data_IF_698457092312
#
_entry.id   IF_698457092312
#
_cell.length_a   1.000
_cell.length_b   1.000
_cell.length_c   1.000
_cell.angle_alpha   90.00
_cell.angle_beta   90.00
_cell.angle_gamma   90.00
#
_symmetry.space_group_name_H-M   'P 1'
#
loop_
_entity.id
_entity.type
_entity.pdbx_description
1 polymer ?
#
# COMPACT_ATOMS: atom_id res chain seq x y z
N UNK A 1 -13.81 20.96 1.01
CA UNK A 1 -12.91 21.39 0.30
C UNK A 1 -13.48 21.48 -1.30
N UNK A 2 -13.35 22.32 -1.93
CA UNK A 2 -13.23 22.82 -3.19
C UNK A 2 -12.66 22.31 -4.25
N UNK A 3 -12.50 22.25 -5.47
CA UNK A 3 -11.26 22.06 -6.38
C UNK A 3 -10.21 22.57 -6.40
N UNK A 4 -10.63 24.33 -6.04
CA UNK A 4 -9.89 25.38 -6.18
C UNK A 4 -8.89 25.07 -4.92
N UNK A 5 -9.37 25.12 -3.83
CA UNK A 5 -8.79 24.74 -2.20
C UNK A 5 -8.08 23.58 -2.44
N UNK A 6 -8.34 22.62 -3.25
CA UNK A 6 -7.62 21.29 -3.59
C UNK A 6 -6.19 21.69 -4.11
N UNK A 7 -6.21 22.51 -5.25
CA UNK A 7 -4.90 22.66 -6.01
C UNK A 7 -4.36 23.52 -5.56
N UNK A 8 -4.77 24.77 -4.88
CA UNK A 8 -3.77 25.63 -4.13
C UNK A 8 -3.35 24.56 -2.72
N UNK A 9 -3.64 23.84 -2.40
CA UNK A 9 -3.07 23.18 -1.16
C UNK A 9 -1.65 22.40 -1.98
N UNK A 10 -2.25 22.06 -3.60
CA UNK A 10 -0.85 20.64 -4.25
C UNK A 10 0.18 21.91 -4.45
N UNK A 11 -0.09 22.80 -4.80
CA UNK A 11 0.88 24.17 -5.13
C UNK A 11 1.91 24.72 -3.78
N UNK A 12 1.28 24.73 -2.71
CA UNK A 12 2.02 24.63 -1.47
C UNK A 12 2.34 23.97 -1.03
N UNK A 13 2.20 22.15 -0.97
CA UNK A 13 3.31 21.57 -0.47
C UNK A 13 4.15 20.97 -1.68
N UNK A 14 3.96 21.44 -3.46
CA UNK A 14 5.14 20.98 -4.35
C UNK A 14 6.14 22.51 -3.21
N UNK A 15 5.46 24.07 -3.26
CA UNK A 15 6.57 24.54 -2.83
C UNK A 15 7.22 24.43 -1.03
N UNK A 16 6.63 23.63 -0.78
CA UNK A 16 7.56 22.97 0.60
C UNK A 16 8.14 21.71 0.00
N UNK A 17 8.48 20.93 -0.82
CA UNK A 17 8.97 19.90 -0.98
C UNK A 17 10.32 20.88 -1.65
N UNK A 18 9.91 22.04 -2.13
CA UNK A 18 11.01 22.57 -3.45
C UNK A 18 12.27 23.55 -2.31
N UNK A 19 11.45 23.65 -1.18
CA UNK A 19 12.59 24.06 0.11
C UNK A 19 13.20 22.76 0.44
N UNK A 20 12.86 22.15 0.52
CA UNK A 20 13.04 20.86 1.02
C UNK A 20 14.43 20.19 0.20
N UNK A 21 13.83 19.99 -1.41
CA UNK A 21 15.25 19.59 -2.03
C UNK A 21 16.85 20.13 -1.87
N UNK A 22 16.62 21.19 -1.56
CA UNK A 22 18.08 22.13 -1.07
C UNK A 22 18.95 21.59 0.10
N UNK A 23 18.28 21.01 1.20
CA UNK A 23 18.83 20.69 2.06
C UNK A 23 19.08 19.23 2.20
N UNK A 24 18.23 18.18 1.56
CA UNK A 24 18.45 16.53 1.39
C UNK A 24 18.86 16.47 -0.28
N UNK A 25 20.40 16.30 -0.82
CA UNK A 25 20.90 16.35 -1.94
C UNK A 25 20.61 14.67 -2.40
N UNK A 26 20.34 13.99 -1.36
CA UNK A 26 20.94 12.89 -1.75
C UNK A 26 19.49 12.19 -2.14
N UNK A 27 18.01 12.82 -2.01
CA UNK A 27 16.83 12.78 -2.24
C UNK A 27 16.32 13.48 -3.47
N UNK A 28 17.25 14.52 -3.77
CA UNK A 28 16.85 15.36 -4.82
C UNK A 28 16.20 15.39 -6.09
N UNK A 29 16.33 13.89 -6.77
CA UNK A 29 15.61 12.92 -7.90
C UNK A 29 14.15 12.99 -7.43
N UNK A 30 14.11 12.80 -6.40
CA UNK A 30 12.45 11.56 -5.77
C UNK A 30 11.74 13.13 -5.04
N UNK A 31 12.41 13.83 -4.43
CA UNK A 31 11.90 14.99 -4.46
C UNK A 31 11.45 16.31 -5.40
N UNK A 32 12.13 16.30 -6.72
CA UNK A 32 11.80 17.10 -7.52
C UNK A 32 10.47 16.19 -8.43
N UNK A 33 10.85 14.53 -8.12
CA UNK A 33 9.55 13.74 -8.77
C UNK A 33 8.28 14.63 -8.13
N UNK A 34 8.38 14.22 -7.07
CA UNK A 34 7.33 14.45 -6.25
C UNK A 34 6.91 16.21 -6.50
N UNK A 35 7.25 17.23 -6.22
CA UNK A 35 7.29 18.63 -7.01
C UNK A 35 6.82 18.39 -8.23
N UNK A 36 7.27 18.06 -9.33
CA UNK A 36 6.49 18.07 -10.98
C UNK A 36 5.42 16.96 -10.63
N UNK A 37 5.12 16.05 -9.87
CA UNK A 37 4.05 15.48 -10.14
C UNK A 37 2.82 16.61 -9.36
N UNK A 38 2.76 17.18 -8.33
CA UNK A 38 2.06 17.71 -7.10
C UNK A 38 1.77 19.14 -8.55
N UNK A 39 2.47 19.83 -9.14
CA UNK A 39 2.28 20.66 -10.24
C UNK A 39 1.58 20.30 -11.35
N UNK A 40 1.52 18.84 -11.68
CA UNK A 40 0.67 18.13 -12.91
C UNK A 40 -0.73 18.08 -12.17
N UNK A 41 -0.90 17.60 -10.93
CA UNK A 41 -2.00 17.30 -10.19
C UNK A 41 -3.04 18.91 -10.27
N UNK A 42 -2.49 19.63 -9.44
CA UNK A 42 -2.74 21.27 -9.52
C UNK A 42 -3.07 21.57 -11.07
N UNK A 43 -2.45 21.33 -12.06
CA UNK A 43 -2.79 22.50 -13.20
C UNK A 43 -3.72 21.48 -13.76
N UNK A 44 -4.31 19.86 -13.31
CA UNK A 44 -4.86 18.97 -13.82
C UNK A 44 -6.76 19.14 -13.10
N UNK A 45 -6.86 19.71 -11.62
CA UNK A 45 -7.44 20.14 -10.91
C UNK A 45 -8.11 21.40 -11.95
N UNK A 46 -7.54 22.44 -12.07
CA UNK A 46 -6.97 23.58 -12.39
C UNK A 46 -7.78 23.55 -13.78
N UNK A 47 -7.78 22.75 -14.36
CA UNK A 47 -8.34 22.38 -15.81
C UNK A 47 -9.67 22.21 -15.15
N UNK A 48 -9.90 20.92 -14.58
CA UNK A 48 -11.25 20.68 -14.81
C UNK A 48 -12.13 21.58 -13.77
N UNK A 49 -11.25 21.92 -12.96
CA UNK A 49 -12.57 23.63 -12.66
C UNK A 49 -12.47 24.60 -13.71
N UNK A 50 -12.15 24.80 -14.08
CA UNK A 50 -12.49 25.85 -15.47
C UNK A 50 -13.61 24.97 -16.73
N UNK A 51 -13.71 23.84 -16.38
CA UNK A 51 -13.93 23.03 -17.46
C UNK A 51 -15.63 23.11 -17.19
N UNK A 52 -15.41 22.64 -15.96
CA UNK A 52 -16.72 22.60 -14.86
C UNK A 52 -17.43 24.15 -14.52
N UNK A 53 -16.81 25.15 -14.83
CA UNK A 53 -17.40 26.13 -15.06
C UNK A 53 -18.40 26.58 -16.80
N UNK A 54 -17.84 25.58 -17.13
CA UNK A 54 -18.41 25.77 -18.48
C UNK A 54 -19.73 25.47 -19.07
N UNK A 55 -20.46 25.80 -19.23
CA UNK A 55 -22.07 24.57 -19.71
C UNK A 55 -21.93 23.75 -20.53
N UNK A 56 -20.88 23.86 -21.41
CA UNK A 56 -20.51 23.20 -22.97
C UNK A 56 -20.33 21.22 -22.37
N UNK A 57 -19.73 21.50 -20.57
CA UNK A 57 -19.15 19.98 -20.16
C UNK A 57 -20.36 19.45 -18.86
N UNK A 58 -21.59 20.53 -19.20
CA UNK A 58 -22.35 19.73 -17.87
C UNK A 58 -22.48 18.64 -18.08
N UNK A 59 -23.21 17.89 -19.17
CA UNK A 59 -23.34 16.51 -18.80
C UNK A 59 -21.93 15.42 -18.91
N UNK A 60 -21.20 16.00 -19.16
CA UNK A 60 -19.97 14.80 -19.04
C UNK A 60 -19.39 15.18 -17.55
N UNK A 61 -19.53 16.46 -17.05
CA UNK A 61 -19.45 17.11 -15.68
C UNK A 61 -20.26 15.74 -15.00
N UNK A 62 -21.04 15.32 -15.36
CA UNK A 62 -22.38 14.58 -14.30
C UNK A 62 -21.88 13.39 -14.33
N UNK A 63 -21.33 12.64 -15.86
CA UNK A 63 -20.68 11.68 -15.21
C UNK A 63 -19.86 11.32 -14.61
N UNK A 64 -18.87 11.62 -14.77
CA UNK A 64 -17.28 12.02 -14.00
C UNK A 64 -17.57 12.58 -12.64
N UNK A 65 -18.18 13.29 -11.81
CA UNK A 65 -18.29 13.72 -10.65
C UNK A 65 -18.33 12.49 -9.40
N UNK A 66 -18.68 11.53 -9.65
CA UNK A 66 -18.67 10.90 -8.31
C UNK A 66 -16.62 9.97 -8.53
N UNK A 67 -16.09 10.30 -9.99
CA UNK A 67 -14.81 10.06 -9.61
C UNK A 67 -14.06 10.94 -9.39
N UNK A 68 -14.26 12.53 -9.70
CA UNK A 68 -13.90 13.57 -9.62
C UNK A 68 -13.95 13.98 -8.12
N UNK A 69 -14.89 13.59 -6.78
CA UNK A 69 -15.24 14.01 -5.66
C UNK A 69 -14.24 12.84 -5.11
N UNK A 70 -14.21 11.29 -5.01
CA UNK A 70 -13.72 10.70 -4.90
C UNK A 70 -11.61 10.83 -4.78
N UNK A 71 -11.44 10.93 -5.97
CA UNK A 71 -9.81 11.77 -5.92
C UNK A 71 -9.80 12.89 -5.30
N UNK A 72 -10.32 13.71 -5.48
CA UNK A 72 -10.28 14.95 -4.87
C UNK A 72 -10.31 14.66 -2.76
N UNK A 73 -11.49 13.76 -2.67
CA UNK A 73 -11.19 13.64 -1.07
C UNK A 73 -10.49 12.40 -1.01
N UNK A 74 -9.58 11.83 -1.23
CA UNK A 74 -8.48 10.86 -0.72
C UNK A 74 -7.45 11.76 -1.30
N UNK A 75 -7.06 12.68 -2.37
CA UNK A 75 -5.86 13.82 -2.16
C UNK A 75 -5.50 14.65 -1.33
N UNK A 76 -7.03 15.16 -0.73
CA UNK A 76 -6.61 16.14 0.15
C UNK A 76 -6.22 15.23 1.53
N UNK A 77 -6.60 14.33 2.07
CA UNK A 77 -6.20 13.61 2.85
C UNK A 77 -4.49 13.76 3.16
N UNK A 78 -4.17 13.23 1.68
CA UNK A 78 -2.47 12.84 1.36
C UNK A 78 -2.34 14.48 1.64
N UNK A 79 -2.80 15.54 1.24
CA UNK A 79 -2.26 16.75 1.11
C UNK A 79 -2.05 17.40 2.43
N UNK A 80 -2.69 17.09 3.26
CA UNK A 80 -3.01 17.69 4.64
C UNK A 80 -2.27 16.59 5.48
N UNK A 81 -2.47 15.01 5.24
CA UNK A 81 -0.82 14.61 6.04
C UNK A 81 0.32 14.98 5.57
N UNK A 82 0.99 15.83 4.10
CA UNK A 82 1.80 15.83 4.06
C UNK A 82 2.52 17.28 4.79
N UNK A 83 1.70 18.52 5.05
CA UNK A 83 0.97 19.61 5.77
C UNK A 83 1.38 19.35 6.73
N UNK A 84 0.70 18.87 7.30
CA UNK A 84 1.21 18.17 9.23
C UNK A 84 2.67 17.52 9.20
N UNK A 85 3.30 17.31 8.57
CA UNK A 85 4.45 16.90 8.94
C UNK A 85 5.65 18.26 8.65
N UNK A 86 5.17 19.05 7.77
CA UNK A 86 5.86 20.63 7.26
C UNK A 86 5.64 21.41 8.85
N UNK A 87 4.34 21.00 9.24
CA UNK A 87 4.14 21.95 10.54
C UNK A 87 4.74 21.65 11.63
N UNK A 88 4.74 20.58 11.88
CA UNK A 88 5.96 19.78 13.04
C UNK A 88 7.31 20.04 12.96
N UNK A 89 7.69 19.97 11.65
CA UNK A 89 8.78 20.34 11.37
C UNK A 89 9.46 21.69 11.81
N UNK A 90 8.75 22.81 11.59
CA UNK A 90 8.51 24.31 11.91
C UNK A 90 8.90 24.15 13.61
N UNK A 91 8.27 23.36 14.39
CA UNK A 91 7.97 23.23 15.59
C UNK A 91 9.12 22.59 16.24
N UNK A 92 9.89 21.78 15.55
CA UNK A 92 11.00 21.26 16.11
C UNK A 92 12.35 21.93 16.17
N UNK A 93 12.97 21.88 17.27
CA UNK A 93 14.23 22.58 17.96
C UNK A 93 15.48 21.80 17.55
N UNK A 94 16.35 21.79 17.09
CA UNK A 94 17.25 21.53 16.96
C UNK A 94 18.76 21.99 15.63
N UNK A 95 19.37 21.25 15.17
CA UNK A 95 20.04 21.28 13.73
C UNK A 95 18.87 20.57 12.45
N UNK A 96 18.68 21.65 11.51
CA UNK A 96 18.13 22.14 10.61
C UNK A 96 18.34 20.64 9.86
N UNK A 97 19.64 20.55 9.54
CA UNK A 97 19.89 19.44 8.25
C UNK A 97 18.89 17.98 8.82
N UNK A 98 19.65 17.42 10.38
CA UNK A 98 19.14 16.35 11.15
C UNK A 98 17.15 16.50 11.04
N UNK A 99 16.84 18.10 11.06
CA UNK A 99 15.60 17.60 11.71
C UNK A 99 14.75 17.28 9.79
N UNK A 100 15.77 17.65 9.16
CA UNK A 100 14.87 17.30 7.70
C UNK A 100 15.15 15.96 7.09
N UNK A 101 15.92 14.99 7.58
CA UNK A 101 16.24 13.80 7.03
C UNK A 101 15.64 13.03 7.70
N UNK A 102 14.71 13.09 9.30
CA UNK A 102 14.12 12.35 10.20
C UNK A 102 12.69 12.70 9.44
N UNK A 103 11.95 13.79 9.13
CA UNK A 103 10.94 13.78 8.61
C UNK A 103 10.98 13.30 7.26
N UNK A 104 11.61 13.17 6.73
CA UNK A 104 11.93 12.28 5.34
C UNK A 104 11.70 11.16 5.16
N UNK A 105 12.23 10.45 6.06
CA UNK A 105 12.13 9.11 6.95
C UNK A 105 10.70 9.03 7.40
N UNK A 106 9.81 10.36 8.29
CA UNK A 106 8.45 9.85 9.01
C UNK A 106 7.65 10.05 7.68
N UNK A 107 7.79 10.87 6.41
CA UNK A 107 6.82 10.64 5.88
C UNK A 107 7.15 9.43 4.79
N UNK A 108 8.03 8.84 4.47
CA UNK A 108 8.35 7.48 3.68
C UNK A 108 8.05 6.47 4.53
N UNK A 109 7.90 6.83 5.82
CA UNK A 109 7.69 5.53 6.35
C UNK A 109 5.94 5.80 6.94
N UNK A 110 5.54 6.78 6.95
CA UNK A 110 3.99 6.91 7.05
C UNK A 110 3.15 6.70 5.77
N UNK A 111 3.59 6.70 4.55
CA UNK A 111 2.79 6.44 3.15
C UNK A 111 3.15 4.81 3.15
N UNK A 112 3.99 4.41 3.25
CA UNK A 112 4.28 2.94 3.64
C UNK A 112 3.73 2.15 4.50
N UNK A 113 3.35 2.57 5.61
CA UNK A 113 2.81 1.85 6.49
C UNK A 113 0.93 1.84 6.57
N UNK A 114 0.59 3.26 5.76
CA UNK A 114 -0.67 3.27 5.62
C UNK A 114 -1.40 2.31 4.71
N UNK A 115 -0.50 2.36 3.35
CA UNK A 115 -0.92 2.06 2.21
C UNK A 115 -0.08 1.18 1.58
N UNK A 116 0.75 0.51 2.33
CA UNK A 116 2.20 0.05 0.88
C UNK A 116 2.96 0.57 0.16
N UNK A 117 2.63 1.51 -0.11
CA UNK A 117 2.99 2.35 -1.37
C UNK A 117 3.50 3.69 -0.62
N UNK A 118 4.88 4.12 -1.57
CA UNK A 118 5.37 5.42 -1.73
C UNK A 118 4.48 6.86 -1.74
N UNK A 119 4.42 7.99 -1.37
CA UNK A 119 4.12 8.68 -1.71
C UNK A 119 3.81 9.27 -3.15
N UNK A 120 5.32 9.23 -3.56
CA UNK A 120 5.84 9.15 -4.85
C UNK A 120 4.67 8.47 -6.10
N UNK A 121 4.66 6.81 -5.73
CA UNK A 121 3.34 6.00 -6.32
C UNK A 121 2.19 6.58 -6.39
N UNK A 122 1.56 7.10 -5.02
CA UNK A 122 0.24 7.36 -5.09
C UNK A 122 0.16 9.36 -5.36
N UNK A 123 1.09 9.79 -5.69
CA UNK A 123 0.67 10.70 -6.52
C UNK A 123 0.48 10.43 -7.88
N UNK A 124 1.18 9.54 -8.28
CA UNK A 124 1.13 9.60 -9.50
C UNK A 124 -0.11 8.59 -9.92
N UNK A 125 -0.28 7.89 -8.72
CA UNK A 125 -2.27 6.91 -9.45
C UNK A 125 -2.98 8.69 -9.40
N UNK A 126 -3.19 9.39 -8.57
CA UNK A 126 -3.96 11.01 -8.77
C UNK A 126 -3.66 11.57 -9.89
N UNK A 127 -2.30 11.93 -10.16
CA UNK A 127 -1.88 12.31 -11.57
C UNK A 127 -2.65 11.65 -12.74
N UNK A 128 -2.57 10.05 -13.02
CA UNK A 128 -2.54 9.49 -13.97
C UNK A 128 -4.49 9.94 -13.94
N UNK A 129 -5.33 9.18 -12.55
CA UNK A 129 -6.98 9.55 -12.66
C UNK A 129 -7.09 10.53 -13.00
N UNK A 130 -6.51 11.63 -12.56
CA UNK A 130 -7.22 13.46 -12.71
C UNK A 130 -6.92 13.52 -14.12
N UNK A 131 -5.68 13.11 -14.98
CA UNK A 131 -5.34 12.89 -16.71
C UNK A 131 -6.64 12.58 -17.38
N UNK A 132 -7.11 11.25 -16.87
CA UNK A 132 -8.06 10.68 -17.68
C UNK A 132 -9.46 11.40 -17.84
N UNK A 133 -10.12 11.55 -16.01
CA UNK A 133 -10.78 12.35 -16.20
C UNK A 133 -10.55 14.13 -17.29
N UNK A 134 -9.39 14.61 -17.36
CA UNK A 134 -9.19 15.55 -18.11
C UNK A 134 -10.05 15.02 -19.48
N UNK A 135 -9.46 14.28 -20.16
CA UNK A 135 -9.77 13.45 -21.06
C UNK A 135 -10.86 12.96 -21.44
N UNK A 136 -11.75 12.68 -20.42
CA UNK A 136 -13.18 12.10 -20.57
C UNK A 136 -14.24 13.44 -20.52
N UNK A 137 -13.82 14.37 -19.54
CA UNK A 137 -14.16 15.68 -19.84
C UNK A 137 -14.20 16.24 -21.52
N UNK A 138 -13.13 16.30 -21.77
CA UNK A 138 -12.76 16.94 -23.08
C UNK A 138 -13.67 16.04 -24.55
N UNK A 139 -13.95 14.37 -23.92
CA UNK A 139 -14.46 13.84 -24.76
C UNK A 139 -13.80 12.59 -25.71
N UNK A 140 -12.66 12.41 -25.40
CA UNK A 140 -11.71 11.39 -25.65
C UNK A 140 -12.01 10.33 -24.79
N UNK A 141 -11.33 9.52 -26.17
CA UNK A 141 -11.41 7.63 -25.92
C UNK A 141 -10.28 7.56 -24.49
N UNK A 142 -10.53 7.26 -23.12
CA UNK A 142 -9.27 6.63 -22.27
C UNK A 142 -9.98 5.04 -21.98
N UNK A 143 -8.60 4.44 -21.22
CA UNK A 143 -8.40 2.70 -21.28
C UNK A 143 -9.57 2.75 -19.91
N UNK A 144 -10.75 2.57 -20.35
CA UNK A 144 -11.59 1.81 -19.31
C UNK A 144 -11.06 0.65 -18.20
N UNK A 145 -10.03 0.13 -18.72
CA UNK A 145 -9.86 -1.13 -17.90
C UNK A 145 -9.00 -0.12 -16.52
N UNK A 146 -7.94 0.32 -17.14
CA UNK A 146 -6.80 0.80 -16.13
C UNK A 146 -7.84 2.37 -15.45
N UNK A 147 -8.57 2.81 -16.00
CA UNK A 147 -9.64 3.88 -14.93
C UNK A 147 -10.19 2.99 -13.74
N UNK A 148 -10.79 1.61 -13.87
CA UNK A 148 -11.76 0.92 -13.38
C UNK A 148 -10.58 0.24 -12.16
N UNK A 149 -9.55 0.01 -12.43
CA UNK A 149 -8.29 -0.24 -11.61
C UNK A 149 -7.86 1.29 -10.53
N UNK A 150 -7.58 1.94 -11.08
CA UNK A 150 -7.09 3.16 -10.40
C UNK A 150 -8.41 3.45 -9.28
N UNK A 151 -9.95 3.25 -9.71
CA UNK A 151 -10.73 3.97 -9.68
C UNK A 151 -10.85 2.63 -7.78
N UNK A 152 -10.56 1.72 -8.02
CA UNK A 152 -10.77 0.38 -7.38
C UNK A 152 -9.45 0.98 -6.12
N UNK A 153 -8.80 1.15 -6.69
CA UNK A 153 -7.22 1.50 -5.17
C UNK A 153 -7.89 2.57 -4.62
N UNK A 154 -7.88 3.61 -5.28
CA UNK A 154 -8.48 4.96 -4.70
C UNK A 154 -9.70 5.10 -3.53
N UNK A 155 -10.52 3.74 -4.30
CA UNK A 155 -11.70 3.48 -3.06
C UNK A 155 -10.86 2.68 -1.83
N UNK A 156 -9.97 1.79 -2.06
CA UNK A 156 -9.47 1.20 -1.07
C UNK A 156 -8.72 2.06 -0.57
N UNK A 157 -7.78 2.99 -0.67
CA UNK A 157 -6.99 4.29 -0.27
C UNK A 157 -7.87 4.76 0.76
N UNK A 158 -8.94 5.25 0.31
CA UNK A 158 -10.12 6.38 0.79
C UNK A 158 -10.40 5.36 2.13
N UNK A 159 -10.90 4.31 2.20
CA UNK A 159 -11.72 3.45 3.71
C UNK A 159 -10.33 3.67 4.72
N UNK A 160 -8.87 3.52 4.16
CA UNK A 160 -7.91 3.54 4.75
C UNK A 160 -7.86 4.61 5.80
N UNK A 161 -7.91 5.75 4.91
CA UNK A 161 -8.16 7.33 4.91
C UNK A 161 -9.03 7.18 6.07
N UNK A 162 -9.69 7.03 5.54
CA UNK A 162 -11.44 7.63 6.85
C UNK A 162 -11.44 6.45 8.28
N UNK A 163 -10.61 5.51 8.12
CA UNK A 163 -10.52 4.77 8.98
C UNK A 163 -9.88 5.53 10.27
N UNK A 164 -8.56 6.58 10.22
CA UNK A 164 -7.68 6.75 10.71
C UNK A 164 -8.63 8.24 11.52
N UNK A 165 -9.45 8.60 10.98
CA UNK A 165 -10.31 10.01 11.60
C UNK A 165 -11.25 8.96 12.46
N UNK A 166 -12.37 7.93 12.14
CA UNK A 166 -13.07 7.66 13.34
C UNK A 166 -12.53 7.17 14.56
N UNK A 167 -11.38 7.22 15.34
CA UNK A 167 -10.76 7.25 16.53
C UNK A 167 -10.60 8.71 17.07
N UNK A 168 -10.91 9.57 16.16
CA UNK A 168 -10.59 11.35 16.14
C UNK A 168 -11.99 11.56 16.61
N UNK A 169 -12.81 11.26 15.79
CA UNK A 169 -14.36 11.96 15.97
C UNK A 169 -15.15 11.11 17.54
N UNK A 170 -14.49 9.90 17.71
CA UNK A 170 -14.85 9.18 18.72
C UNK A 170 -14.48 9.89 20.27
N UNK A 171 -13.50 10.49 19.80
CA UNK A 171 -12.79 11.18 20.79
C UNK A 171 -13.22 12.54 21.72
N UNK A 172 -13.59 13.04 20.23
CA UNK A 172 -14.35 14.44 20.07
C UNK A 172 -15.67 13.92 20.79
N UNK A 173 -16.63 13.01 20.67
CA UNK A 173 -17.89 12.41 21.52
C UNK A 173 -18.10 12.28 22.30
N UNK A 174 -17.07 12.31 23.36
CA UNK A 174 -17.01 11.75 24.87
C UNK A 174 -16.57 13.00 25.82
N UNK A 175 -16.50 14.20 25.18
CA UNK A 175 -16.22 15.41 25.47
C UNK A 175 -17.34 16.45 26.28
N UNK A 176 -18.06 15.95 27.34
CA UNK A 176 -19.52 16.46 27.23
C UNK A 176 -18.97 16.76 28.56
N UNK A 177 -19.22 18.61 28.82
CA UNK A 177 -18.74 19.04 29.84
C UNK A 177 -19.27 18.39 31.86
N UNK A 178 -18.76 17.96 32.49
CA UNK A 178 -19.17 18.20 33.67
C UNK A 178 -17.92 18.29 34.79
N UNK A 179 -17.52 19.07 35.46
CA UNK A 179 -17.38 20.32 36.31
C UNK A 179 -16.79 19.07 37.58
N UNK A 180 -15.69 18.40 38.16
CA UNK A 180 -15.13 18.81 39.56
C UNK A 180 -14.03 19.05 39.54
N UNK A 181 -13.91 20.20 40.41
CA UNK A 181 -12.64 21.34 40.91
C UNK A 181 -12.15 20.64 42.21
N UNK A 182 -10.96 20.85 42.28
CA UNK A 182 -10.08 21.26 43.73
C UNK A 182 -8.30 21.01 42.77
N UNK A 183 -7.28 21.69 43.40
CA UNK A 183 -7.53 22.84 44.01
C UNK A 183 -6.01 23.12 44.51
N UNK A 184 -4.81 24.53 43.75
CA UNK A 184 -3.72 24.70 44.71
C UNK A 184 -3.31 25.81 43.86
N UNK A 185 -3.68 27.37 43.98
CA UNK A 185 -3.03 27.91 45.36
C UNK A 185 -1.82 28.69 44.79
N UNK A 186 -1.57 29.76 44.78
CA UNK A 186 -0.83 30.70 44.88
C UNK A 186 -0.83 31.70 43.31
N UNK A 187 -1.34 33.20 43.76
CA UNK A 187 -1.01 34.66 45.11
C UNK A 187 -0.74 35.63 43.75
N UNK A 188 -1.62 36.30 43.25
CA UNK A 188 -1.68 37.70 44.24
C UNK A 188 -1.15 38.87 43.34
N UNK A 189 -2.13 39.91 42.79
CA UNK A 189 -2.32 41.62 43.19
C UNK A 189 -3.23 41.72 41.56
N UNK A 190 -4.19 42.31 41.85
CA UNK A 190 -4.65 43.86 42.24
C UNK A 190 -5.06 44.56 41.21
N UNK A 191 -5.65 44.81 40.44
CA UNK A 191 -6.88 45.49 40.62
C UNK A 191 -6.53 47.34 39.43
N UNK A 192 -7.24 47.87 39.31
CA UNK A 192 -8.97 48.43 38.86
C UNK A 192 -8.84 49.11 37.53
N UNK A 193 -9.91 48.77 37.04
CA UNK A 193 -10.42 49.76 36.19
C UNK A 193 -11.48 49.91 35.21
N UNK A 194 -13.23 49.91 35.60
CA UNK A 194 -14.09 50.16 35.10
C UNK A 194 -14.50 51.24 34.34
N UNK A 195 -15.82 51.70 33.34
CA UNK A 195 -16.71 51.06 33.38
C UNK A 195 -17.85 50.87 32.23
N UNK A 196 -18.89 50.30 31.91
CA UNK A 196 -20.16 50.56 31.49
C UNK A 196 -20.73 51.14 30.51
N UNK A 197 -21.35 50.25 29.23
CA UNK A 197 -23.07 51.06 29.22
C UNK A 197 -22.74 49.65 27.86
N UNK A 198 -24.52 48.61 28.11
CA UNK A 198 -25.78 48.95 28.66
C UNK A 198 -26.81 49.09 27.79
N UNK A 199 -27.35 48.07 27.20
CA UNK A 199 -28.69 47.77 27.80
C UNK A 199 -29.36 46.90 26.87
N UNK A 200 -30.38 46.13 27.60
CA UNK A 200 -30.95 44.77 27.40
C UNK A 200 -32.33 44.68 26.52
N UNK A 201 -33.06 43.81 26.84
CA UNK A 201 -33.21 42.61 25.93
C UNK A 201 -34.98 42.01 25.36
N UNK A 202 -35.20 41.73 24.38
CA UNK A 202 -36.50 41.32 24.01
C UNK A 202 -36.60 40.25 22.72
N UNK A 203 -36.70 39.10 21.99
CA UNK A 203 -37.76 38.69 23.03
C UNK A 203 -37.89 36.75 22.08
N UNK A 204 -37.82 36.06 23.22
CA UNK A 204 -38.57 34.47 22.80
C UNK A 204 -39.66 34.38 22.71
N UNK A 205 -39.23 33.19 21.23
CA UNK A 205 -40.11 33.00 20.64
C UNK A 205 -39.59 31.14 19.93
N UNK A 206 -39.96 30.09 21.21
CA UNK A 206 -39.54 28.77 20.79
C UNK A 206 -40.87 28.26 19.77
N UNK A 207 -40.55 27.90 18.25
CA UNK A 207 -41.99 26.68 18.08
C UNK A 207 -41.35 25.50 18.40
N UNK A 208 -41.75 24.93 19.49
CA UNK A 208 -41.69 23.59 19.88
C UNK A 208 -42.64 22.66 18.88
N UNK A 209 -41.93 21.99 17.90
CA UNK A 209 -43.15 20.48 17.11
C UNK A 209 -43.19 19.82 18.69
N UNK A 210 -43.92 19.54 18.65
CA UNK A 210 -44.50 18.40 19.27
C UNK A 210 -44.20 16.73 18.32
N UNK A 211 -43.46 15.83 19.26
CA UNK A 211 -43.24 14.70 18.31
C UNK A 211 -44.34 13.47 19.04
N UNK A 212 -44.64 13.27 18.31
CA UNK A 212 -45.84 12.17 18.94
C UNK A 212 -45.07 10.66 19.61
N UNK A 213 -45.99 10.32 20.64
CA UNK A 213 -45.53 9.09 21.75
C UNK A 213 -45.39 7.76 20.95
N UNK A 214 -43.99 6.94 22.03
CA UNK A 214 -43.45 5.93 21.44
C UNK A 214 -44.44 5.13 21.24
N UNK A 215 -44.74 3.50 20.24
CA UNK A 215 -44.73 2.55 20.57
C UNK A 215 -44.20 2.00 19.94
N UNK A 216 -43.13 0.56 20.87
CA UNK A 216 -42.49 -0.11 20.32
C UNK A 216 -43.27 -1.33 20.12
N UNK A 217 -43.23 -2.16 18.81
CA UNK A 217 -43.20 -4.30 18.55
C UNK A 217 -42.98 -4.59 19.46
N UNK A 218 -43.56 -5.39 20.00
CA UNK A 218 -43.39 -6.64 20.90
C UNK A 218 -43.09 -7.40 20.29
N UNK A 219 -42.01 -8.79 20.35
CA UNK A 219 -42.30 -9.74 19.51
C UNK A 219 -43.03 -10.48 20.10
N UNK A 220 -43.66 -11.38 19.23
CA UNK A 220 -44.61 -12.48 19.63
C UNK A 220 -43.94 -13.94 20.29
N UNK A 221 -44.49 -14.68 21.57
CA UNK A 221 -43.64 -15.58 22.44
C UNK A 221 -44.99 -16.70 21.38
N UNK A 222 -43.47 -18.24 21.74
CA UNK A 222 -44.58 -19.51 21.27
C UNK A 222 -44.80 -20.31 22.02
N UNK A 223 -45.55 -20.95 21.40
CA UNK A 223 -46.10 -22.52 22.35
C UNK A 223 -46.65 -23.51 21.05
N UNK A 224 -46.39 -24.79 20.70
CA UNK A 224 -46.23 -25.74 21.60
C UNK A 224 -45.58 -27.09 20.80
N UNK A 225 -45.02 -28.27 21.06
CA UNK A 225 -44.59 -29.31 22.04
C UNK A 225 -43.75 -30.04 22.06
N UNK A 226 -42.68 -30.57 22.96
CA UNK A 226 -42.75 -31.74 23.35
C UNK A 226 -41.66 -32.19 22.30
N UNK A 227 -40.12 -33.00 22.84
CA UNK A 227 -39.71 -33.85 24.01
C UNK A 227 -38.26 -34.13 23.75
N UNK A 228 -38.27 -34.36 25.06
CA UNK A 228 -36.75 -34.96 25.58
C UNK A 228 -35.36 -35.02 25.64
N UNK A 229 -35.14 -34.41 27.37
CA UNK A 229 -33.85 -35.10 27.89
C UNK A 229 -32.68 -33.92 28.04
N UNK A 230 -32.75 -33.46 29.39
CA UNK A 230 -31.50 -32.83 29.85
C UNK A 230 -30.41 -33.88 30.71
N UNK A 231 -28.52 -33.66 30.17
CA UNK A 231 -27.84 -33.65 30.75
C UNK A 231 -26.80 -32.81 29.91
N UNK A 232 -25.95 -31.81 30.54
CA UNK A 232 -25.28 -31.25 30.11
C UNK A 232 -24.15 -31.54 30.67
N UNK A 233 -22.88 -31.32 29.48
CA UNK A 233 -21.35 -32.25 29.68
C UNK A 233 -20.71 -30.92 29.85
N UNK A 234 -19.67 -31.21 31.30
CA UNK A 234 -18.63 -30.42 32.07
C UNK A 234 -17.63 -30.22 30.75
N UNK A 235 -16.74 -28.50 31.29
CA UNK A 235 -16.12 -28.22 30.74
C UNK A 235 -14.71 -29.80 30.86
N UNK A 236 -13.65 -29.42 29.98
CA UNK A 236 -12.52 -30.49 30.24
C UNK A 236 -11.07 -29.61 30.19
N UNK A 237 -10.46 -29.84 31.27
CA UNK A 237 -9.36 -29.32 32.10
C UNK A 237 -8.29 -30.04 31.16
N UNK A 238 -7.23 -28.88 31.08
CA UNK A 238 -5.84 -29.45 30.43
C UNK A 238 -5.06 -30.03 31.03
N UNK A 239 -4.45 -30.95 30.22
CA UNK A 239 -3.43 -31.60 31.37
C UNK A 239 -2.07 -31.66 30.32
N UNK A 240 -1.03 -31.82 31.11
CA UNK A 240 0.90 -31.60 30.80
C UNK A 240 0.79 -32.70 30.39
N UNK A 241 2.38 -32.64 30.28
CA UNK A 241 2.97 -33.53 29.01
C UNK A 241 2.96 -34.43 29.84
N UNK A 242 3.93 -35.38 28.99
CA UNK A 242 5.37 -35.53 28.59
C UNK A 242 5.67 -36.74 27.39
N UNK A 243 7.01 -36.68 26.77
CA UNK A 243 8.00 -37.36 26.11
C UNK A 243 7.85 -38.30 24.87
N UNK A 244 8.24 -37.51 23.73
CA UNK A 244 9.22 -38.20 23.18
C UNK A 244 8.91 -39.94 22.01
N UNK A 245 8.68 -39.68 20.77
CA UNK A 245 10.01 -40.62 20.08
C UNK A 245 9.71 -39.84 18.58
N UNK A 246 10.84 -39.08 17.96
CA UNK A 246 11.71 -39.20 16.85
C UNK A 246 10.64 -40.02 15.62
N UNK A 247 10.74 -39.36 14.38
CA UNK A 247 11.19 -39.47 13.19
C UNK A 247 11.80 -38.49 12.34
N UNK A 248 12.78 -37.94 12.40
CA UNK A 248 13.39 -37.48 11.88
C UNK A 248 13.64 -37.40 10.25
N UNK A 249 13.65 -36.34 9.56
CA UNK A 249 14.39 -36.14 8.26
C UNK A 249 14.35 -34.66 8.21
N UNK A 250 15.64 -34.31 8.91
CA UNK A 250 16.01 -32.90 8.91
C UNK A 250 16.73 -33.08 7.13
N UNK A 251 16.79 -31.47 6.41
CA UNK A 251 17.82 -31.00 5.31
C UNK A 251 17.79 -29.70 5.93
N UNK A 252 18.42 -29.48 6.95
CA UNK A 252 19.56 -28.18 6.94
C UNK A 252 18.93 -26.68 6.48
N UNK A 253 18.70 -26.40 8.16
CA UNK A 253 18.93 -24.71 8.34
C UNK A 253 20.30 -24.51 8.47
N UNK A 254 21.38 -24.33 7.18
CA UNK A 254 22.58 -24.05 7.06
C UNK A 254 22.66 -22.60 7.90
N UNK A 255 23.11 -22.35 9.01
CA UNK A 255 22.76 -21.25 9.83
C UNK A 255 24.11 -20.06 9.06
N UNK A 256 23.26 -19.04 8.37
CA UNK A 256 23.91 -17.78 8.27
C UNK A 256 22.46 -16.58 8.86
N UNK A 257 23.15 -15.76 9.27
CA UNK A 257 22.31 -14.26 9.51
C UNK A 257 21.46 -13.70 8.27
N UNK A 258 21.05 -14.54 7.13
CA UNK A 258 20.78 -14.40 6.05
C UNK A 258 19.63 -13.57 5.92
N UNK A 259 19.97 -11.87 5.84
CA UNK A 259 19.04 -10.58 5.78
C UNK A 259 17.44 -10.81 5.88
N UNK A 260 16.90 -10.40 6.80
CA UNK A 260 15.27 -10.05 6.82
C UNK A 260 14.58 -9.51 5.87
N UNK A 261 14.85 -10.38 4.48
CA UNK A 261 13.85 -9.25 3.55
C UNK A 261 12.96 -9.66 3.22
N UNK A 262 12.12 -9.02 3.31
CA UNK A 262 10.54 -9.08 3.15
C UNK A 262 10.04 -9.86 2.15
N UNK A 263 10.45 -10.20 1.31
CA UNK A 263 10.41 -11.44 0.17
C UNK A 263 10.01 -12.16 0.05
N UNK A 264 11.04 -12.83 1.64
CA UNK A 264 10.37 -14.21 2.61
C UNK A 264 9.50 -14.06 3.26
N UNK A 265 8.89 -13.01 3.95
CA UNK A 265 7.99 -12.98 4.35
C UNK A 265 6.47 -13.36 3.65
N UNK A 266 6.81 -12.74 2.75
CA UNK A 266 5.50 -12.77 1.51
C UNK A 266 5.11 -14.32 0.89
N UNK A 267 6.82 -15.22 0.89
CA UNK A 267 6.28 -16.32 0.57
C UNK A 267 6.03 -17.71 1.98
N UNK A 268 6.43 -17.57 2.76
CA UNK A 268 6.43 -18.15 3.97
C UNK A 268 5.44 -17.86 4.95
N UNK A 269 4.69 -16.80 4.87
CA UNK A 269 3.48 -16.35 5.68
C UNK A 269 2.47 -16.76 4.97
N UNK A 270 1.43 -17.22 5.87
CA UNK A 270 0.14 -17.90 5.65
C UNK A 270 -0.71 -17.22 4.81
N UNK A 271 -1.07 -17.59 3.96
CA UNK A 271 -2.04 -16.14 2.85
C UNK A 271 -3.05 -17.17 2.91
N UNK A 272 -4.12 -16.59 2.40
CA UNK A 272 -5.64 -17.19 1.86
C UNK A 272 -4.73 -17.75 0.50
N UNK A 273 -5.32 -19.06 0.37
CA UNK A 273 -5.36 -19.56 -0.73
C UNK A 273 -6.22 -20.14 -1.88
N UNK A 274 -6.89 -18.83 -2.89
CA UNK A 274 -7.90 -19.18 -4.07
C UNK A 274 -7.60 -19.76 -5.09
N UNK A 275 -8.07 -21.10 -5.26
CA UNK A 275 -7.79 -22.25 -6.17
C UNK A 275 -7.79 -21.45 -7.80
N UNK A 276 -6.81 -21.63 -8.40
CA UNK A 276 -6.98 -21.37 -10.08
C UNK A 276 -7.00 -22.32 -10.99
N UNK A 277 -7.94 -22.14 -12.13
CA UNK A 277 -8.11 -23.26 -12.68
C UNK A 277 -6.47 -23.32 -13.22
N UNK A 278 -6.54 -25.44 -13.20
CA UNK A 278 -5.28 -25.88 -13.10
C UNK A 278 -4.29 -26.04 -14.61
N UNK A 279 -4.80 -24.86 -15.73
CA UNK A 279 -4.70 -25.15 -17.12
C UNK A 279 -3.93 -24.72 -17.23
N UNK A 280 -2.73 -25.24 -18.45
CA UNK A 280 -1.16 -25.13 -18.98
C UNK A 280 -0.38 -25.89 -18.80
N UNK A 281 0.72 -25.40 -19.41
CA UNK A 281 1.66 -26.83 -19.72
C UNK A 281 2.46 -26.84 -18.11
N UNK A 282 2.76 -27.70 -17.58
CA UNK A 282 3.75 -28.35 -16.58
C UNK A 282 5.11 -27.16 -16.06
N UNK A 283 5.31 -27.16 -15.45
CA UNK A 283 6.63 -26.61 -14.49
C UNK A 283 7.81 -26.67 -15.49
N UNK A 284 8.33 -25.86 -15.86
CA UNK A 284 9.87 -26.33 -16.68
C UNK A 284 10.89 -25.15 -16.77
N UNK A 285 12.25 -25.37 -17.02
CA UNK A 285 13.29 -24.81 -17.31
C UNK A 285 14.17 -25.11 -18.69
N UNK A 286 13.85 -24.24 -19.45
CA UNK A 286 14.71 -24.69 -20.69
C UNK A 286 15.84 -23.57 -20.54
N UNK A 287 16.34 -23.45 -19.83
CA UNK A 287 17.76 -22.10 -19.99
C UNK A 287 18.78 -23.01 -19.84
N UNK A 288 19.84 -22.47 -20.55
CA UNK A 288 21.18 -23.14 -20.63
C UNK A 288 21.49 -23.68 -19.07
N UNK A 289 22.23 -25.07 -19.26
CA UNK A 289 22.65 -25.08 -17.87
C UNK A 289 24.05 -24.94 -17.37
N UNK A 290 24.38 -24.55 -16.60
CA UNK A 290 25.69 -24.14 -16.36
C UNK A 290 26.69 -24.74 -14.95
N UNK A 291 27.63 -25.25 -15.24
CA UNK A 291 28.38 -25.82 -14.34
C UNK A 291 28.66 -24.72 -13.20
N UNK A 292 28.73 -25.25 -11.69
CA UNK A 292 29.37 -24.70 -10.15
C UNK A 292 28.07 -23.11 -10.50
N UNK A 293 27.09 -23.07 -10.69
CA UNK A 293 26.11 -21.84 -10.50
C UNK A 293 26.31 -21.47 -8.80
N UNK A 294 26.24 -22.30 -7.83
CA UNK A 294 26.27 -21.96 -6.16
C UNK A 294 27.60 -21.59 -6.04
N UNK A 295 28.68 -21.79 -6.31
CA UNK A 295 29.71 -21.99 -6.03
C UNK A 295 29.58 -19.65 -6.66
N UNK A 296 30.07 -20.25 -7.68
CA UNK A 296 29.90 -18.35 -8.40
C UNK A 296 28.94 -17.74 -7.92
N UNK A 297 28.22 -18.03 -8.04
CA UNK A 297 27.18 -17.00 -6.81
C UNK A 297 28.03 -16.75 -5.66
N UNK A 298 28.06 -17.52 -4.88
CA UNK A 298 28.99 -17.35 -3.34
C UNK A 298 29.78 -16.51 -3.71
N UNK A 299 30.92 -16.93 -4.31
CA UNK A 299 32.09 -16.06 -4.89
C UNK A 299 31.81 -14.78 -5.39
N UNK A 300 30.53 -14.16 -5.93
CA UNK A 300 30.60 -12.76 -6.39
C UNK A 300 29.61 -11.91 -5.24
N UNK A 301 29.31 -12.91 -3.84
CA UNK A 301 28.92 -12.07 -3.50
C UNK A 301 27.41 -11.98 -3.22
N UNK A 302 26.79 -12.99 -3.76
CA UNK A 302 25.09 -13.20 -3.99
C UNK A 302 24.93 -13.90 -2.88
N UNK A 303 23.24 -13.64 -2.14
CA UNK A 303 23.43 -14.33 -1.43
C UNK A 303 21.66 -14.57 -1.51
N UNK A 304 21.29 -15.86 -1.53
CA UNK A 304 19.88 -16.10 -1.68
C UNK A 304 18.87 -15.81 -0.71
N UNK A 305 17.59 -15.45 -1.39
CA UNK A 305 16.71 -14.55 -0.69
C UNK A 305 15.20 -15.23 -0.49
N UNK A 306 15.05 -16.22 -1.02
CA UNK A 306 14.00 -17.29 -1.32
C UNK A 306 13.95 -18.44 -2.35
N UNK A 307 13.28 -19.56 -2.09
CA UNK A 307 13.33 -20.95 -2.95
C UNK A 307 11.54 -21.18 -3.18
N UNK A 308 11.16 -21.09 -4.28
CA UNK A 308 9.99 -22.10 -4.45
C UNK A 308 9.89 -23.34 -5.53
N UNK A 309 9.48 -24.08 -4.49
CA UNK A 309 9.44 -25.30 -5.00
C UNK A 309 8.03 -25.90 -5.81
N UNK A 310 8.38 -26.32 -7.17
CA UNK A 310 6.88 -26.45 -8.29
C UNK A 310 7.20 -27.79 -7.99
N UNK A 311 6.69 -28.58 -7.15
CA UNK A 311 7.05 -30.53 -6.95
C UNK A 311 5.66 -31.38 -7.56
N UNK A 312 5.32 -30.28 -9.22
CA UNK A 312 4.42 -31.70 -9.83
C UNK A 312 5.20 -32.49 -10.96
N UNK A 313 4.76 -32.54 -12.56
CA UNK A 313 5.63 -33.49 -13.13
C UNK A 313 7.27 -32.85 -13.48
N UNK A 314 7.91 -31.96 -12.85
CA UNK A 314 9.02 -31.93 -12.90
C UNK A 314 9.54 -31.78 -11.17
N UNK A 315 10.86 -31.93 -10.76
CA UNK A 315 11.34 -31.61 -9.59
C UNK A 315 11.87 -30.04 -9.85
N UNK A 316 11.04 -29.22 -9.52
CA UNK A 316 11.89 -27.85 -10.38
C UNK A 316 12.13 -27.03 -9.24
N UNK A 317 13.11 -26.23 -8.84
CA UNK A 317 13.31 -25.12 -7.91
C UNK A 317 13.63 -24.17 -8.39
N UNK A 318 12.98 -22.84 -7.66
CA UNK A 318 13.48 -21.51 -8.62
C UNK A 318 13.79 -20.57 -7.47
N UNK A 319 14.81 -20.56 -7.12
CA UNK A 319 16.03 -19.40 -6.00
C UNK A 319 16.03 -18.34 -6.83
N UNK A 320 16.17 -17.17 -5.64
CA UNK A 320 15.95 -15.79 -6.23
C UNK A 320 17.30 -15.42 -5.34
N UNK A 321 18.02 -14.78 -5.78
CA UNK A 321 19.70 -14.19 -5.35
C UNK A 321 19.68 -12.84 -5.93
N UNK A 322 20.88 -12.25 -3.99
CA UNK A 322 20.58 -10.52 -4.21
C UNK A 322 21.82 -10.41 -4.41
N UNK A 323 22.56 -9.67 -4.71
CA UNK A 323 24.23 -9.05 -3.76
C UNK A 323 23.83 -7.31 -3.68
N UNK A 324 24.02 -7.37 -2.13
CA UNK A 324 23.23 -6.40 -1.92
C UNK A 324 24.12 -5.04 -1.81
N UNK A 325 25.24 -5.55 -2.55
CA UNK A 325 26.19 -4.52 -3.00
C UNK A 325 26.02 -3.24 -3.92
N UNK A 326 25.45 -4.03 -4.91
CA UNK A 326 24.79 -3.56 -6.37
C UNK A 326 23.39 -3.34 -6.71
N UNK A 327 22.90 -4.12 -5.57
CA UNK A 327 21.03 -4.81 -5.73
C UNK A 327 21.17 -5.38 -7.13
N UNK A 328 22.09 -6.14 -7.28
CA UNK A 328 21.37 -7.05 -8.29
C UNK A 328 21.16 -8.42 -8.10
N UNK A 329 20.38 -8.71 -8.94
CA UNK A 329 19.01 -10.14 -8.80
C UNK A 329 19.35 -11.12 -9.84
N UNK A 330 19.20 -12.48 -9.18
CA UNK A 330 19.12 -13.20 -10.18
C UNK A 330 18.59 -14.05 -10.18
N UNK A 331 17.86 -14.60 -11.00
CA UNK A 331 16.86 -16.25 -10.92
C UNK A 331 17.70 -17.15 -11.18
N UNK A 332 17.82 -18.18 -10.23
CA UNK A 332 18.21 -19.87 -10.55
C UNK A 332 17.01 -20.52 -10.49
N UNK A 333 17.15 -21.69 -11.84
CA UNK A 333 16.03 -22.68 -11.61
C UNK A 333 17.18 -23.73 -11.72
N UNK A 334 16.93 -24.98 -10.51
CA UNK A 334 17.47 -25.95 -10.67
C UNK A 334 16.76 -27.06 -10.69
N UNK A 335 16.65 -27.61 -11.80
CA UNK A 335 16.09 -28.91 -12.37
C UNK A 335 16.51 -30.38 -11.43
N UNK A 336 15.82 -31.27 -10.97
CA UNK A 336 16.43 -32.58 -10.69
C UNK A 336 16.88 -33.39 -11.75
N UNK A 337 17.92 -34.07 -11.89
CA UNK A 337 17.76 -35.37 -13.25
C UNK A 337 17.40 -36.73 -12.51
N UNK A 338 17.15 -37.72 -13.14
CA UNK A 338 16.80 -39.21 -12.56
C UNK A 338 18.31 -39.49 -11.67
N UNK A 339 19.52 -38.76 -12.14
CA UNK A 339 20.58 -38.99 -11.47
C UNK A 339 21.25 -38.46 -10.53
N UNK A 340 21.87 -38.32 -9.32
CA UNK A 340 22.51 -37.96 -8.22
C UNK A 340 22.67 -36.29 -8.78
N UNK A 341 22.87 -35.63 -9.82
CA UNK A 341 23.18 -34.08 -9.97
C UNK A 341 22.04 -33.54 -10.59
N UNK A 342 21.87 -32.16 -9.84
CA UNK A 342 20.79 -31.23 -10.19
C UNK A 342 21.54 -30.37 -11.38
N UNK A 343 20.70 -29.98 -12.51
CA UNK A 343 21.26 -29.03 -13.43
C UNK A 343 20.26 -27.76 -12.95
N UNK A 344 21.48 -26.76 -13.30
CA UNK A 344 21.25 -25.17 -12.49
C UNK A 344 21.16 -24.39 -13.83
N UNK A 345 20.59 -23.53 -14.07
CA UNK A 345 20.13 -22.39 -14.90
C UNK A 345 20.08 -21.27 -14.23
N UNK A 346 20.92 -20.21 -14.58
CA UNK A 346 20.92 -18.95 -14.31
C UNK A 346 21.03 -17.60 -14.80
N UNK A 347 20.00 -16.63 -14.62
CA UNK A 347 20.02 -15.58 -15.45
C UNK A 347 19.68 -14.33 -14.93
N UNK A 348 20.39 -13.29 -14.87
CA UNK A 348 20.34 -11.44 -14.48
C UNK A 348 19.01 -11.52 -14.35
N UNK A 349 18.21 -11.19 -13.62
CA UNK A 349 16.68 -10.57 -13.55
C UNK A 349 15.96 -9.88 -14.42
N UNK A 350 16.68 -8.30 -14.48
CA UNK A 350 17.08 -7.70 -15.79
C UNK A 350 16.60 -8.23 -17.40
N UNK A 351 17.19 -8.96 -17.59
CA UNK A 351 16.95 -9.29 -18.40
C UNK A 351 15.73 -10.34 -19.37
N UNK A 352 14.74 -10.52 -17.88
CA UNK A 352 13.92 -11.58 -17.90
C UNK A 352 12.03 -10.81 -18.19
N UNK A 353 11.85 -11.08 -18.92
CA UNK A 353 10.47 -10.50 -19.32
C UNK A 353 9.23 -11.65 -18.70
N UNK A 354 7.87 -10.92 -18.13
CA UNK A 354 6.99 -12.50 -17.56
C UNK A 354 5.61 -11.93 -18.26
N UNK A 355 5.62 -12.87 -18.93
CA UNK A 355 4.17 -13.26 -19.59
C UNK A 355 3.31 -14.00 -18.54
N UNK A 356 2.24 -14.00 -18.04
CA UNK A 356 1.18 -14.40 -17.80
C UNK A 356 0.09 -15.33 -18.65
N UNK A 357 0.29 -16.61 -19.14
CA UNK A 357 -0.69 -17.29 -19.36
C UNK A 357 -1.84 -18.02 -18.65
N UNK A 358 -3.07 -17.82 -18.28
CA UNK A 358 -3.71 -19.36 -17.60
C UNK A 358 -3.40 -19.15 -16.07
N UNK A 359 -2.81 -20.53 -15.85
CA UNK A 359 -2.47 -20.70 -14.32
C UNK A 359 -0.51 -20.38 -14.22
N UNK A 360 0.03 -20.27 -15.41
CA UNK A 360 0.96 -20.06 -15.80
C UNK A 360 1.93 -18.72 -15.87
N UNK A 361 2.97 -18.76 -15.21
CA UNK A 361 4.00 -17.30 -15.69
C UNK A 361 5.07 -18.42 -16.43
N UNK A 362 5.00 -17.31 -17.61
CA UNK A 362 6.14 -17.50 -18.59
C UNK A 362 7.24 -16.69 -18.38
N UNK A 363 8.60 -17.19 -18.11
CA UNK A 363 9.76 -16.12 -18.01
C UNK A 363 10.74 -16.25 -19.50
N UNK A 364 10.62 -15.29 -19.93
CA UNK A 364 11.09 -15.33 -21.42
C UNK A 364 12.28 -14.10 -21.15
N UNK A 365 13.12 -14.54 -22.50
CA UNK A 365 14.16 -13.63 -22.58
C UNK A 365 14.13 -13.27 -23.93
N UNK A 366 14.55 -11.53 -24.00
CA UNK A 366 14.63 -11.18 -24.74
C UNK A 366 15.78 -11.38 -26.16
N UNK A 367 15.55 -11.50 -27.40
CA UNK A 367 16.84 -12.01 -28.44
C UNK A 367 17.51 -10.39 -28.43
N UNK A 368 18.71 -10.73 -28.63
CA UNK A 368 19.58 -9.90 -28.71
C UNK A 368 19.04 -9.02 -30.17
N UNK A 369 18.84 -7.84 -30.19
CA UNK A 369 18.80 -7.02 -31.62
C UNK A 369 17.08 -7.38 -31.84
N UNK A 370 15.98 -8.09 -31.65
CA UNK A 370 14.51 -8.32 -31.79
C UNK A 370 13.59 -7.63 -30.70
N UNK A 371 12.41 -7.76 -31.28
CA UNK A 371 10.97 -7.96 -29.76
C UNK A 371 10.91 -9.18 -29.65
N UNK A 372 11.22 -10.09 -30.32
CA UNK A 372 11.01 -12.14 -29.96
C UNK A 372 11.67 -12.22 -28.67
N UNK A 373 10.85 -12.71 -27.93
CA UNK A 373 10.52 -13.37 -26.67
C UNK A 373 10.92 -15.03 -26.64
N UNK A 374 11.78 -15.66 -26.16
CA UNK A 374 12.50 -16.46 -26.07
C UNK A 374 11.97 -16.99 -24.49
N UNK A 375 10.72 -18.18 -24.58
CA UNK A 375 10.59 -18.92 -23.29
C UNK A 375 12.23 -19.20 -22.46
N UNK A 376 12.04 -18.85 -21.42
CA UNK A 376 13.35 -19.47 -20.42
C UNK A 376 12.66 -20.06 -19.06
N UNK A 377 11.54 -20.25 -18.80
CA UNK A 377 11.30 -20.85 -17.92
C UNK A 377 9.42 -20.89 -17.87
N UNK A 378 8.92 -21.85 -17.92
CA UNK A 378 7.27 -21.58 -17.36
C UNK A 378 6.84 -22.40 -15.90
N UNK A 379 6.32 -21.34 -15.22
CA UNK A 379 6.34 -21.98 -14.00
C UNK A 379 4.48 -21.53 -14.04
N UNK A 380 4.17 -22.83 -13.36
CA UNK A 380 2.59 -23.11 -13.35
C UNK A 380 2.40 -23.17 -12.05
N UNK A 381 1.70 -22.76 -11.44
CA UNK A 381 0.71 -22.14 -10.16
C UNK A 381 -0.64 -23.29 -9.70
N UNK A 382 -1.15 -23.09 -8.58
CA UNK A 382 -2.17 -23.66 -7.99
C UNK A 382 -2.83 -22.60 -7.51
N UNK A 383 -2.63 -21.71 -6.57
CA UNK A 383 -2.95 -20.38 -6.34
C UNK A 383 -2.69 -18.85 -7.10
N UNK A 384 -3.97 -18.22 -7.03
CA UNK A 384 -3.19 -16.76 -7.56
C UNK A 384 -2.24 -16.27 -6.57
N UNK A 385 -2.35 -16.29 -5.31
CA UNK A 385 -1.49 -15.72 -4.14
C UNK A 385 -0.62 -15.90 -4.33
N UNK A 386 -0.23 -17.32 -4.66
CA UNK A 386 1.37 -17.54 -4.78
C UNK A 386 2.43 -16.76 -6.37
N UNK A 387 1.15 -16.88 -7.65
CA UNK A 387 1.53 -16.53 -8.58
C UNK A 387 1.26 -15.02 -8.79
N UNK A 388 0.43 -14.11 -7.47
CA UNK A 388 1.03 -12.39 -7.32
C UNK A 388 2.12 -12.58 -6.81
N UNK A 389 2.38 -13.22 -5.50
CA UNK A 389 3.32 -12.81 -4.87
C UNK A 389 5.05 -13.01 -5.69
N UNK A 390 5.06 -14.06 -6.84
CA UNK A 390 5.92 -14.01 -8.04
C UNK A 390 6.14 -13.17 -8.42
N UNK A 391 4.91 -12.35 -8.63
CA UNK A 391 4.82 -11.40 -10.17
C UNK A 391 5.49 -9.75 -8.94
N UNK A 392 5.13 -9.27 -7.70
CA UNK A 392 5.17 -8.63 -7.09
C UNK A 392 6.64 -8.54 -6.66
N UNK A 393 7.02 -9.62 -6.08
CA UNK A 393 8.59 -9.62 -5.81
C UNK A 393 9.55 -9.63 -6.83
N UNK A 394 9.46 -10.34 -8.19
CA UNK A 394 10.00 -10.19 -9.41
C UNK A 394 9.67 -8.76 -9.99
N UNK A 395 8.56 -7.93 -10.06
CA UNK A 395 8.89 -6.56 -10.57
C UNK A 395 10.04 -5.61 -9.08
N UNK A 396 9.76 -6.19 -8.36
CA UNK A 396 10.60 -5.31 -7.14
C UNK A 396 11.85 -5.23 -7.27
N UNK A 397 12.12 -6.53 -7.66
CA UNK A 397 13.36 -6.75 -7.72
C UNK A 397 14.07 -6.21 -9.14
N UNK A 398 13.13 -6.70 -10.01
CA UNK A 398 13.44 -5.97 -11.51
C UNK A 398 13.87 -4.28 -11.41
N UNK A 399 12.97 -3.51 -10.41
CA UNK A 399 12.51 -2.26 -10.56
C UNK A 399 14.32 -1.45 -10.06
N UNK A 400 14.24 -2.66 -8.55
CA UNK A 400 15.69 -2.14 -7.95
C UNK A 400 17.45 -2.04 -9.03
N UNK A 401 17.04 -3.91 -9.64
CA UNK A 401 18.48 -4.12 -10.46
C UNK A 401 18.53 -2.92 -11.75
N UNK A 402 17.43 -2.36 -12.19
CA UNK A 402 17.25 -1.15 -12.91
C UNK A 402 17.69 0.22 -12.98
N UNK A 403 17.84 0.42 -11.46
CA UNK A 403 18.28 2.05 -11.01
C UNK A 403 19.99 2.12 -11.19
N UNK A 404 20.00 2.78 -12.81
CA UNK A 404 21.60 3.12 -13.32
C UNK A 404 22.07 3.41 -11.97
N UNK A 405 22.92 2.73 -11.10
CA UNK A 405 24.37 3.32 -10.54
C UNK A 405 24.68 4.18 -10.60
N UNK A 406 24.51 5.86 -10.89
CA UNK A 406 25.57 6.11 -10.64
C UNK A 406 26.45 6.80 -9.59
N UNK A 407 27.87 6.38 -10.05
CA UNK A 407 29.11 6.86 -9.05
C UNK A 407 29.55 8.04 -9.33
#
# INVERSE_FOLDING_TARGET
>A
MSLHDSYKTAEAVAEGFRSFSNLLPEHDTEITSLVVDLFSISLFLKGLEGMARNRAYRYRLSAIHPDLELVRASLNYTLEDVLDFFDDLESRRGDPSEAYKQLWLEISAHFLEESQESLSTRLAKYKSFLRDLSEIMKGEVTDTRLMASLRSNLKGLLVHQDSRLAPRLGSMSLSSPSSSSSSSSNGSNADPGSPVNGRRPRGRRSYERARPSHSSPQSPISTSSATFSDIPPSVPSAPDSPTTSTTATSQSIDSTPVSDHWARRVFLDEHPMTPIPYVGESSKCLGEVKGNVKGWLHEEGFEELFQLAFSGDSDLRVCFYLREDDHRVRIVCKSRRTSRTSDYSCLPLNLLEIVRIGSCLQICRRRRGGSELVLWANLKFSTIERMSAHLVIQRAEKHKANIPQRW
#
